data_IF_756603585459
#
_entry.id   IF_756603585459
#
_cell.length_a   1.000
_cell.length_b   1.000
_cell.length_c   1.000
_cell.angle_alpha   90.00
_cell.angle_beta   90.00
_cell.angle_gamma   90.00
#
_symmetry.space_group_name_H-M   'P 1'
#
loop_
_entity.id
_entity.type
_entity.pdbx_description
1 polymer ?
#
# COMPACT_ATOMS: atom_id res chain seq x y z
N UNK A 1 -13.63 31.07 20.72
CA UNK A 1 -14.43 29.44 20.33
C UNK A 1 -14.33 29.69 19.11
N UNK A 2 -12.47 29.38 18.63
CA UNK A 2 -12.25 29.12 17.27
C UNK A 2 -11.81 27.81 17.15
N UNK A 3 -12.66 26.88 16.47
CA UNK A 3 -12.83 25.93 16.04
C UNK A 3 -11.87 25.67 14.34
N UNK A 4 -10.64 26.23 14.70
CA UNK A 4 -9.57 25.45 13.68
C UNK A 4 -9.89 24.05 13.01
N UNK A 5 -10.85 24.38 11.70
CA UNK A 5 -11.31 22.85 11.41
C UNK A 5 -9.93 22.31 10.28
N UNK A 6 -9.72 21.23 10.84
CA UNK A 6 -8.30 21.05 10.52
C UNK A 6 -8.83 19.86 9.12
N UNK A 7 -8.90 20.30 8.34
CA UNK A 7 -9.50 19.72 7.10
C UNK A 7 -8.54 18.42 6.81
N UNK A 8 -8.16 17.46 6.98
CA UNK A 8 -7.38 16.28 6.56
C UNK A 8 -7.52 16.14 5.34
N UNK A 9 -6.07 16.59 4.62
CA UNK A 9 -5.96 16.02 3.48
C UNK A 9 -5.70 14.90 3.23
N UNK A 10 -6.71 14.03 2.70
CA UNK A 10 -6.71 12.81 2.16
C UNK A 10 -5.51 13.11 1.29
N UNK A 11 -4.35 12.59 1.26
CA UNK A 11 -3.32 12.32 -0.13
C UNK A 11 -3.96 11.29 -1.15
N UNK A 12 -3.85 11.66 -1.87
CA UNK A 12 -4.09 9.93 -3.09
C UNK A 12 -2.78 8.64 -2.74
N UNK A 13 -4.03 7.67 -2.65
CA UNK A 13 -3.34 6.59 -1.95
C UNK A 13 -1.86 5.98 -3.03
N UNK A 14 -0.85 6.55 -2.15
CA UNK A 14 0.50 6.26 -3.67
C UNK A 14 0.41 5.37 -3.98
N UNK A 15 -0.52 4.11 -3.49
CA UNK A 15 -0.36 2.58 -4.70
C UNK A 15 -1.71 1.94 -4.16
N UNK A 16 -1.86 1.76 -5.47
CA UNK A 16 -3.23 0.89 -5.47
C UNK A 16 -2.82 -0.32 -6.20
N UNK A 17 -2.62 -1.82 -5.17
CA UNK A 17 -2.56 -2.95 -6.40
C UNK A 17 -2.96 -3.69 -6.00
N UNK A 18 -3.38 -4.75 -7.45
CA UNK A 18 -4.57 -5.80 -7.35
C UNK A 18 -4.53 -6.97 -6.27
N UNK A 19 -5.26 -7.28 -6.15
CA UNK A 19 -5.59 -8.27 -4.88
C UNK A 19 -5.84 -9.85 -4.93
N UNK A 20 -4.21 -10.35 -4.74
CA UNK A 20 -4.05 -11.65 -5.44
C UNK A 20 -4.72 -12.47 -4.19
N UNK A 21 -4.39 -12.24 -2.77
CA UNK A 21 -4.86 -12.72 -1.64
C UNK A 21 -4.92 -11.47 -0.31
N UNK A 22 -4.65 -11.66 0.97
CA UNK A 22 -4.47 -11.03 1.55
C UNK A 22 -3.67 -9.71 1.79
N UNK A 23 -3.94 -8.65 2.06
CA UNK A 23 -3.26 -7.04 1.49
C UNK A 23 -1.93 -7.19 2.52
N UNK A 24 -0.63 -6.87 2.26
CA UNK A 24 0.46 -6.91 2.80
C UNK A 24 0.18 -5.87 4.04
N UNK A 25 1.26 -5.77 4.85
CA UNK A 25 0.67 -4.72 6.54
C UNK A 25 0.99 -3.34 5.54
N UNK A 26 0.09 -2.53 5.98
CA UNK A 26 0.13 -1.37 5.45
C UNK A 26 -0.69 -1.03 4.40
N UNK A 27 -1.70 -2.03 4.14
CA UNK A 27 -2.34 -1.69 3.27
C UNK A 27 -3.57 -2.40 3.50
N UNK A 28 -4.80 -1.14 3.19
CA UNK A 28 -5.95 -1.66 3.01
C UNK A 28 -7.15 -2.06 1.69
N UNK A 29 -7.45 -3.23 2.37
CA UNK A 29 -8.75 -3.87 1.17
C UNK A 29 -9.74 -2.85 0.90
N UNK A 30 -9.32 -2.71 -0.12
CA UNK A 30 -10.71 -1.82 -1.42
C UNK A 30 -11.05 -2.84 -2.13
N UNK A 31 -12.36 -3.64 -1.94
CA UNK A 31 -12.76 -4.32 -3.42
C UNK A 31 -12.06 -5.05 -3.60
N UNK A 32 -11.53 -5.27 -5.06
CA UNK A 32 -10.31 -6.08 -5.94
C UNK A 32 -9.04 -6.06 -5.43
N UNK A 33 -8.82 -4.36 -5.03
CA UNK A 33 -7.41 -3.90 -4.68
C UNK A 33 -7.02 -3.89 -3.85
N UNK A 34 -6.03 -3.69 -2.93
CA UNK A 34 -5.13 -2.96 -1.64
C UNK A 34 -5.04 -1.67 -1.82
N UNK A 35 -5.33 -0.86 -1.09
CA UNK A 35 -4.51 0.51 -1.24
C UNK A 35 -3.69 1.09 -0.05
N UNK A 36 -2.68 1.67 -0.57
CA UNK A 36 -1.69 1.95 0.34
C UNK A 36 -2.46 2.81 1.31
N UNK A 37 -2.68 2.87 2.51
CA UNK A 37 -2.96 3.49 3.97
C UNK A 37 -2.08 4.82 3.75
N UNK A 38 -0.76 5.11 3.34
CA UNK A 38 0.12 6.07 3.87
C UNK A 38 1.08 6.22 2.10
N UNK A 39 1.64 7.82 2.33
CA UNK A 39 2.32 7.53 0.73
C UNK A 39 3.86 7.28 1.44
N UNK A 40 3.57 6.62 2.55
CA UNK A 40 5.29 5.86 3.01
C UNK A 40 5.02 3.91 2.98
N UNK A 41 3.71 4.30 2.23
CA UNK A 41 3.41 2.65 1.92
C UNK A 41 4.66 2.17 1.07
N UNK A 42 5.63 1.56 0.72
CA UNK A 42 6.40 1.25 0.29
C UNK A 42 5.72 0.57 -1.27
N UNK A 43 6.13 0.99 -2.88
CA UNK A 43 5.57 0.19 -3.52
C UNK A 43 5.61 -1.64 -3.26
N UNK A 44 4.41 -1.96 -3.30
CA UNK A 44 3.93 -3.53 -3.69
C UNK A 44 3.83 -3.43 -5.04
N UNK A 45 3.67 -5.09 -5.12
CA UNK A 45 3.13 -5.40 -6.40
C UNK A 45 3.11 -7.00 -6.21
N UNK A 46 2.72 -7.50 -6.93
CA UNK A 46 1.59 -8.36 -6.65
C UNK A 46 2.48 -9.78 -7.34
N UNK A 47 3.12 -10.92 -6.57
CA UNK A 47 4.19 -11.31 -6.87
C UNK A 47 4.26 -12.88 -8.12
N UNK A 48 4.55 -12.73 -8.81
CA UNK A 48 4.37 -14.37 -9.97
C UNK A 48 5.58 -15.04 -10.02
N UNK A 49 6.26 -14.73 -8.95
CA UNK A 49 7.78 -15.73 -8.69
C UNK A 49 8.65 -14.98 -7.52
N UNK A 50 10.15 -15.12 -7.82
CA UNK A 50 10.67 -14.74 -6.90
C UNK A 50 10.75 -12.72 -7.03
N UNK A 51 10.91 -12.44 -5.29
CA UNK A 51 10.86 -10.73 -5.53
C UNK A 51 12.64 -10.03 -6.30
N UNK A 52 12.07 -9.17 -7.38
CA UNK A 52 13.51 -8.52 -7.70
C UNK A 52 14.20 -7.85 -6.89
N UNK A 53 15.70 -7.73 -6.91
CA UNK A 53 16.66 -7.24 -6.13
C UNK A 53 15.96 -6.00 -5.26
N UNK A 54 16.45 -5.95 -4.19
CA UNK A 54 15.69 -4.58 -3.50
C UNK A 54 14.34 -4.56 -3.13
N UNK A 55 13.44 -5.62 -3.21
CA UNK A 55 12.54 -5.89 -2.86
C UNK A 55 12.00 -7.10 -1.90
N UNK A 56 11.61 -6.93 -1.04
CA UNK A 56 11.37 -7.31 0.15
C UNK A 56 9.64 -8.41 -0.13
N UNK A 57 10.10 -9.84 0.42
CA UNK A 57 8.67 -11.06 0.02
C UNK A 57 7.92 -10.64 1.48
N UNK A 58 6.52 -10.04 1.16
CA UNK A 58 5.89 -9.57 1.82
C UNK A 58 4.20 -10.87 1.99
N UNK A 59 4.20 -12.14 1.97
CA UNK A 59 3.24 -12.61 1.47
C UNK A 59 3.00 -13.36 0.48
N UNK A 60 1.96 -12.68 -0.64
CA UNK A 60 1.70 -12.65 -1.63
C UNK A 60 2.28 -11.42 -2.51
N UNK A 61 2.96 -10.58 -2.19
CA UNK A 61 3.34 -9.11 -2.85
C UNK A 61 4.88 -9.37 -2.45
N UNK A 62 5.67 -8.30 -3.60
CA UNK A 62 6.76 -8.21 -3.17
C UNK A 62 6.85 -6.11 -2.57
N UNK A 63 7.24 -5.75 -1.79
CA UNK A 63 7.09 -4.43 -1.66
C UNK A 63 8.87 -3.81 -1.29
N UNK A 64 8.86 -3.15 -2.08
CA UNK A 64 10.04 -2.58 -2.07
C UNK A 64 10.70 -1.67 -0.73
N UNK A 65 11.91 -2.21 -0.84
CA UNK A 65 12.24 -1.79 0.83
C UNK A 65 12.98 -0.06 0.17
N UNK A 66 12.75 0.70 0.11
CA UNK A 66 12.85 2.02 0.49
C UNK A 66 14.34 2.62 0.89
#
# INVERSE_FOLDING_TARGET
>A
MWLFFASAAAAPPAAAIPRVGSCPSGYSSSGAYCLAGSDDAGRAVPRGGPCPSGWSSSGAYCLESR
#
